data_IF_727574071264
#
_entry.id   IF_727574071264
#
_cell.length_a   1.000
_cell.length_b   1.000
_cell.length_c   1.000
_cell.angle_alpha   90.00
_cell.angle_beta   90.00
_cell.angle_gamma   90.00
#
_symmetry.space_group_name_H-M   'P 1'
#
loop_
_entity.id
_entity.type
_entity.pdbx_description
1 polymer ?
#
# COMPACT_ATOMS: atom_id res chain seq x y z
N UNK A 1 -58.40 27.27 16.92
CA UNK A 1 -56.98 28.04 16.32
C UNK A 1 -55.83 26.80 16.02
N UNK A 2 -55.38 26.45 14.96
CA UNK A 2 -53.74 26.04 14.57
C UNK A 2 -53.78 24.75 15.07
N UNK A 3 -53.83 23.66 15.10
CA UNK A 3 -53.40 21.88 14.19
C UNK A 3 -52.32 22.48 13.32
N UNK A 4 -51.56 21.90 13.27
CA UNK A 4 -49.93 22.37 12.01
C UNK A 4 -48.69 22.73 12.97
N UNK A 5 -47.82 22.44 13.54
CA UNK A 5 -46.85 22.38 13.33
C UNK A 5 -45.53 21.66 14.06
N UNK A 6 -45.27 19.80 13.40
CA UNK A 6 -44.43 18.90 13.62
C UNK A 6 -44.26 18.05 12.64
N UNK A 7 -44.15 17.89 11.98
CA UNK A 7 -43.32 16.32 11.31
C UNK A 7 -43.24 16.57 9.83
N UNK A 8 -42.46 17.81 9.38
CA UNK A 8 -41.87 17.86 8.28
C UNK A 8 -40.26 17.75 8.23
N UNK A 9 -39.48 17.87 9.34
CA UNK A 9 -37.88 17.59 9.41
C UNK A 9 -37.08 16.46 9.60
N UNK A 10 -38.13 15.20 10.06
CA UNK A 10 -37.63 13.79 10.12
C UNK A 10 -37.00 12.88 9.03
N UNK A 11 -37.55 12.75 7.87
CA UNK A 11 -37.26 12.12 6.60
C UNK A 11 -35.96 12.57 6.04
N UNK A 12 -35.50 14.20 6.47
CA UNK A 12 -34.32 14.92 5.92
C UNK A 12 -33.39 14.42 6.11
N UNK A 13 -33.12 14.39 8.25
CA UNK A 13 -32.01 14.02 9.11
C UNK A 13 -32.19 12.68 8.70
N UNK A 14 -32.73 11.90 8.54
CA UNK A 14 -32.43 10.41 8.29
C UNK A 14 -31.91 10.26 6.97
N UNK A 15 -32.39 11.16 6.18
CA UNK A 15 -31.59 10.99 4.74
C UNK A 15 -30.23 11.40 4.79
N UNK A 16 -30.25 12.49 5.30
CA UNK A 16 -28.81 13.33 5.72
C UNK A 16 -27.96 12.14 6.54
N UNK A 17 -28.73 11.60 7.38
CA UNK A 17 -27.73 10.31 8.19
C UNK A 17 -27.01 9.18 7.06
N UNK A 18 -28.02 8.89 6.62
CA UNK A 18 -27.66 7.44 5.87
C UNK A 18 -27.00 8.31 4.75
N UNK A 19 -26.88 9.28 3.94
CA UNK A 19 -26.40 9.73 2.98
C UNK A 19 -24.68 9.71 3.74
N UNK A 20 -24.51 10.64 4.86
CA UNK A 20 -23.58 10.67 6.04
C UNK A 20 -22.88 8.79 5.91
N UNK A 21 -23.61 8.06 6.22
CA UNK A 21 -23.17 6.89 6.34
C UNK A 21 -22.82 5.96 5.54
N UNK A 22 -23.55 6.38 4.17
CA UNK A 22 -22.70 6.07 3.10
C UNK A 22 -21.55 6.66 2.26
N UNK A 23 -21.30 7.75 2.30
CA UNK A 23 -19.99 8.54 2.58
C UNK A 23 -18.77 8.06 2.99
N UNK A 24 -19.36 7.96 4.78
CA UNK A 24 -18.35 7.08 5.71
C UNK A 24 -17.89 5.62 4.94
N UNK A 25 -19.10 4.93 4.54
CA UNK A 25 -18.55 3.59 4.27
C UNK A 25 -17.70 3.55 2.73
N UNK A 26 -18.01 4.91 1.87
CA UNK A 26 -17.32 4.91 0.60
C UNK A 26 -15.78 5.68 0.80
N UNK A 27 -15.56 6.40 2.30
CA UNK A 27 -14.68 6.86 2.21
C UNK A 27 -13.46 5.76 2.74
N UNK A 28 -13.28 4.92 1.97
CA UNK A 28 -12.25 3.74 2.21
C UNK A 28 -11.03 4.39 1.58
N UNK A 29 -9.96 4.87 2.42
CA UNK A 29 -8.49 4.90 2.12
C UNK A 29 -8.30 3.72 1.34
N UNK A 30 -7.44 4.11 0.32
CA UNK A 30 -7.46 2.99 -0.64
C UNK A 30 -6.61 1.35 0.43
N UNK A 31 -7.66 0.56 0.52
CA UNK A 31 -7.54 -0.62 1.34
C UNK A 31 -7.55 -1.65 0.34
N UNK A 32 -6.67 -2.23 -0.01
CA UNK A 32 -6.54 -3.29 -0.62
C UNK A 32 -6.36 -4.99 -0.13
N UNK A 33 -7.67 -5.38 -0.51
CA UNK A 33 -8.01 -6.99 0.12
C UNK A 33 -8.30 -7.85 -1.33
N UNK A 34 -7.64 -9.17 -1.10
CA UNK A 34 -7.77 -10.17 -1.58
C UNK A 34 -6.81 -11.45 -1.75
N UNK A 35 -6.67 -12.38 -2.97
CA UNK A 35 -5.82 -13.23 -2.72
C UNK A 35 -4.91 -13.30 -3.80
N UNK A 36 -3.14 -13.75 -3.93
CA UNK A 36 -2.63 -13.86 -5.33
C UNK A 36 -1.96 -15.51 -5.06
N UNK A 37 -2.04 -16.20 -6.38
CA UNK A 37 -1.20 -17.10 -6.33
C UNK A 37 -0.08 -17.21 -7.43
N UNK A 38 1.59 -17.44 -7.07
CA UNK A 38 2.11 -17.00 -8.31
C UNK A 38 2.10 -18.31 -9.74
N UNK A 39 0.84 -19.06 -9.55
CA UNK A 39 0.55 -20.32 -10.95
C UNK A 39 0.41 -19.81 -11.48
N UNK A 40 -0.27 -18.67 -11.31
CA UNK A 40 -1.53 -18.07 -12.65
C UNK A 40 -0.32 -16.77 -13.52
N UNK A 41 0.31 -16.22 -12.58
CA UNK A 41 1.53 -15.21 -12.76
C UNK A 41 2.53 -14.47 -11.89
N UNK A 42 3.95 -14.68 -12.69
CA UNK A 42 5.12 -14.74 -11.71
C UNK A 42 4.69 -13.22 -10.58
N UNK A 43 4.16 -12.19 -11.26
CA UNK A 43 4.14 -11.32 -10.36
C UNK A 43 2.61 -10.72 -10.78
N UNK A 44 1.64 -9.65 -9.75
CA UNK A 44 0.91 -9.08 -10.05
C UNK A 44 0.98 -7.62 -9.40
N UNK A 45 0.43 -6.56 -10.04
CA UNK A 45 0.24 -5.18 -9.60
C UNK A 45 -0.93 -5.15 -8.49
N UNK A 46 -1.18 -5.03 -7.72
CA UNK A 46 -1.99 -4.74 -6.90
C UNK A 46 -3.17 -3.41 -6.86
N UNK A 47 -2.27 -2.14 -6.84
CA UNK A 47 -2.43 -1.24 -6.68
C UNK A 47 -1.82 0.09 -7.64
N UNK A 48 -2.17 1.08 -7.58
CA UNK A 48 -1.57 2.55 -7.77
C UNK A 48 -2.26 3.18 -7.07
N UNK A 49 -1.13 3.98 -6.27
CA UNK A 49 -1.81 5.32 -5.57
C UNK A 49 -0.42 6.30 -5.54
N UNK A 50 -1.19 7.47 -5.49
CA UNK A 50 -0.10 8.90 -5.58
C UNK A 50 0.09 9.48 -3.98
N UNK A 51 0.95 9.25 -4.02
CA UNK A 51 2.11 9.55 -2.29
C UNK A 51 1.99 10.92 -2.37
N UNK A 52 2.15 12.03 -1.62
CA UNK A 52 2.58 13.52 -1.16
C UNK A 52 2.68 13.40 0.42
N UNK A 53 4.01 13.75 0.33
CA UNK A 53 4.18 14.47 1.74
C UNK A 53 3.32 15.33 2.08
N UNK A 54 2.10 15.69 3.44
CA UNK A 54 1.30 16.60 3.65
C UNK A 54 2.26 17.67 3.86
N UNK A 55 3.25 17.34 4.90
CA UNK A 55 3.89 18.55 5.71
C UNK A 55 5.51 18.21 5.09
N UNK A 56 6.14 19.33 4.79
CA UNK A 56 7.69 18.86 4.42
C UNK A 56 8.18 19.62 5.91
N UNK A 57 7.39 20.29 6.77
CA UNK A 57 8.75 20.46 8.51
C UNK A 57 8.48 19.01 8.89
N UNK A 58 7.32 18.32 8.95
CA UNK A 58 7.46 16.97 9.50
C UNK A 58 7.39 15.94 8.65
N UNK A 59 8.35 15.04 7.84
CA UNK A 59 8.23 14.68 7.17
C UNK A 59 8.08 13.55 7.99
N UNK A 60 8.68 12.77 9.05
CA UNK A 60 8.25 11.87 9.97
C UNK A 60 6.52 11.59 9.99
N UNK A 61 6.14 12.22 10.06
CA UNK A 61 4.42 12.20 10.44
C UNK A 61 3.56 11.90 9.19
N UNK A 62 4.46 12.88 8.16
CA UNK A 62 3.42 13.16 6.82
C UNK A 62 3.69 12.15 5.60
N UNK A 63 4.39 11.57 5.61
CA UNK A 63 5.32 10.67 4.26
C UNK A 63 4.10 9.88 4.21
N UNK A 64 4.32 8.82 2.84
CA UNK A 64 3.37 8.09 2.57
C UNK A 64 3.62 6.61 3.37
N UNK A 65 2.49 5.31 3.62
CA UNK A 65 2.70 4.76 4.08
C UNK A 65 2.14 3.29 3.26
N UNK A 66 2.56 2.30 3.63
CA UNK A 66 1.89 0.77 2.94
C UNK A 66 1.73 0.09 3.89
N UNK A 67 0.79 -0.34 5.02
CA UNK A 67 1.26 -1.06 5.97
C UNK A 67 0.16 -2.47 6.18
N UNK A 68 -0.35 -3.55 6.61
CA UNK A 68 -1.06 -4.32 6.56
C UNK A 68 -0.74 -5.83 6.87
N UNK A 69 -0.89 -7.04 6.03
CA UNK A 69 -1.38 -8.35 6.30
C UNK A 69 -0.78 -8.70 5.01
N UNK A 70 0.22 -9.82 4.57
CA UNK A 70 0.46 -10.38 3.52
C UNK A 70 0.68 -12.03 3.99
N UNK A 71 -0.17 -12.35 4.88
CA UNK A 71 -0.06 -13.81 5.50
C UNK A 71 -0.13 -15.18 4.31
N UNK A 72 0.32 -16.00 4.46
CA UNK A 72 0.30 -17.45 4.55
C UNK A 72 0.72 -18.37 5.48
N UNK A 73 0.15 -19.89 5.15
CA UNK A 73 0.90 -21.02 5.59
C UNK A 73 2.52 -21.30 4.58
N UNK A 74 3.34 -21.11 5.90
CA UNK A 74 4.69 -20.93 5.58
C UNK A 74 5.27 -22.46 4.78
N UNK A 75 5.35 -22.63 3.53
CA UNK A 75 5.44 -23.36 2.94
C UNK A 75 7.56 -23.48 2.36
N UNK A 76 8.34 -24.61 2.69
CA UNK A 76 9.76 -24.43 2.75
C UNK A 76 9.53 -24.25 1.06
N UNK A 77 10.48 -23.81 0.33
CA UNK A 77 10.52 -23.07 -1.00
C UNK A 77 9.60 -22.30 -1.65
N UNK A 78 8.73 -21.65 -1.07
CA UNK A 78 8.07 -20.60 -1.60
C UNK A 78 8.62 -19.00 -0.88
N UNK A 79 8.45 -18.29 -1.90
CA UNK A 79 9.34 -17.44 -1.88
C UNK A 79 8.77 -16.26 -2.35
N UNK A 80 8.31 -15.19 -2.15
CA UNK A 80 8.04 -13.87 -2.76
C UNK A 80 8.70 -12.73 -2.20
N UNK A 81 8.85 -11.51 -2.61
CA UNK A 81 8.68 -9.91 -2.44
C UNK A 81 7.48 -9.27 -2.74
N UNK A 82 6.99 -8.32 -1.68
CA UNK A 82 6.08 -7.16 -1.75
C UNK A 82 7.02 -6.01 -1.80
N UNK A 83 6.69 -5.40 -3.23
CA UNK A 83 7.35 -4.39 -3.52
C UNK A 83 6.35 -2.72 -3.66
N UNK A 84 7.23 -1.76 -3.55
CA UNK A 84 6.54 -0.68 -3.82
C UNK A 84 7.74 -0.17 -4.76
N UNK A 85 6.58 0.48 -5.69
CA UNK A 85 7.49 0.61 -6.97
C UNK A 85 7.24 2.27 -7.61
N UNK A 86 8.16 2.82 -7.59
CA UNK A 86 7.59 4.69 -7.80
C UNK A 86 7.24 4.34 -9.47
N UNK A 87 6.70 5.36 -10.00
CA UNK A 87 6.39 5.63 -11.63
C UNK A 87 7.22 5.45 -12.91
N UNK A 88 8.21 6.08 -12.26
CA UNK A 88 9.53 6.10 -13.06
C UNK A 88 10.32 4.84 -13.36
N UNK A 89 10.34 3.73 -12.44
CA UNK A 89 10.41 2.16 -12.55
C UNK A 89 9.32 0.69 -12.60
N UNK A 90 8.67 1.40 -12.92
CA UNK A 90 7.30 0.53 -12.30
C UNK A 90 7.18 -0.14 -14.55
N UNK A 91 8.11 0.73 -15.32
CA UNK A 91 7.54 0.23 -16.88
C UNK A 91 7.82 -1.51 -17.25
N UNK A 92 8.68 -2.04 -16.89
CA UNK A 92 9.63 -3.09 -16.39
C UNK A 92 8.38 -4.38 -16.32
N UNK A 93 7.46 -3.74 -15.37
CA UNK A 93 5.57 -4.40 -14.85
C UNK A 93 4.40 -4.25 -15.51
N UNK A 94 4.26 -3.03 -16.27
CA UNK A 94 3.57 -2.45 -17.30
C UNK A 94 3.66 -3.45 -18.33
N UNK A 95 5.13 -3.49 -19.40
CA UNK A 95 4.79 -4.41 -20.41
C UNK A 95 4.37 -5.73 -20.45
N UNK A 96 3.66 -6.01 -21.32
CA UNK A 96 2.64 -7.38 -21.01
C UNK A 96 4.00 -8.45 -21.82
N UNK A 97 5.56 -8.34 -22.30
CA UNK A 97 6.61 -9.10 -22.10
C UNK A 97 7.09 -9.61 -20.96
N UNK A 98 6.19 -8.39 -19.90
CA UNK A 98 7.07 -8.51 -18.52
C UNK A 98 6.99 -9.72 -17.91
N UNK A 99 5.66 -10.70 -18.37
CA UNK A 99 5.09 -12.11 -17.62
C UNK A 99 6.37 -13.12 -18.45
N UNK A 100 6.71 -12.89 -18.87
CA UNK A 100 8.00 -13.79 -19.68
C UNK A 100 9.48 -13.24 -18.99
N UNK A 101 9.68 -12.85 -18.73
CA UNK A 101 11.23 -12.14 -18.13
C UNK A 101 11.73 -12.91 -17.09
N UNK A 102 12.71 -13.20 -16.88
CA UNK A 102 13.58 -13.75 -15.63
C UNK A 102 13.35 -12.59 -14.69
N UNK A 103 13.59 -13.41 -13.26
CA UNK A 103 13.62 -12.60 -12.44
C UNK A 103 14.78 -11.32 -12.47
N UNK A 104 15.87 -12.02 -12.79
CA UNK A 104 16.90 -10.55 -12.51
C UNK A 104 16.24 -9.68 -13.46
N UNK A 105 16.44 -9.33 -14.73
CA UNK A 105 15.81 -8.82 -15.78
C UNK A 105 14.36 -8.01 -15.03
N UNK A 106 13.28 -8.36 -14.71
CA UNK A 106 12.34 -7.83 -14.13
C UNK A 106 12.74 -6.95 -13.04
N UNK A 107 14.33 -7.08 -11.83
CA UNK A 107 13.74 -6.61 -10.38
C UNK A 107 15.19 -5.26 -10.23
N UNK A 108 16.31 -5.73 -11.40
CA UNK A 108 17.30 -5.36 -11.58
C UNK A 108 16.81 -3.65 -11.50
N UNK A 109 16.29 -2.93 -11.55
CA UNK A 109 16.27 -1.39 -11.17
C UNK A 109 15.48 -1.36 -9.69
N UNK A 110 14.99 -2.52 -8.91
CA UNK A 110 14.21 -2.20 -7.81
C UNK A 110 15.76 -2.32 -6.76
N UNK A 111 16.98 -3.69 -6.75
CA UNK A 111 18.09 -3.62 -6.62
C UNK A 111 18.65 -2.17 -6.62
N UNK A 112 18.54 -1.64 -7.20
CA UNK A 112 19.16 0.43 -7.08
C UNK A 112 18.06 0.72 -5.54
N UNK A 113 17.05 0.55 -5.42
CA UNK A 113 16.10 0.92 -4.66
C UNK A 113 15.67 0.57 -3.41
N UNK A 114 16.01 -1.04 -3.27
CA UNK A 114 15.08 -1.68 -1.97
C UNK A 114 16.38 -1.57 -1.22
N UNK A 115 16.30 -1.11 0.30
CA UNK A 115 17.08 -1.68 1.40
C UNK A 115 16.87 -2.81 1.61
N UNK A 116 17.95 -3.82 1.66
CA UNK A 116 17.81 -5.60 2.22
C UNK A 116 19.28 -5.77 2.59
N UNK A 117 19.50 -6.46 4.00
CA UNK A 117 20.84 -6.14 4.67
C UNK A 117 21.66 -6.42 4.71
N UNK A 118 21.59 -8.20 3.58
CA UNK A 118 22.65 -9.25 3.05
C UNK A 118 22.99 -8.42 2.03
N UNK A 119 22.20 -8.40 0.80
CA UNK A 119 22.62 -8.47 -0.45
C UNK A 119 22.23 -6.94 -1.15
N UNK A 120 21.76 -6.19 -0.48
CA UNK A 120 21.29 -4.23 -0.99
C UNK A 120 21.55 -3.77 0.04
N UNK A 121 22.76 -3.29 0.39
CA UNK A 121 23.22 -2.53 1.71
C UNK A 121 23.23 -1.18 1.09
N UNK A 122 23.49 -0.41 -0.09
CA UNK A 122 23.60 0.27 -0.67
C UNK A 122 21.88 1.34 -0.98
N UNK A 123 20.94 0.23 -0.41
CA UNK A 123 19.64 0.10 -1.07
C UNK A 123 19.00 1.54 0.47
N UNK A 124 18.11 2.54 -0.11
CA UNK A 124 17.55 3.77 1.09
C UNK A 124 16.68 3.84 1.28
N UNK A 125 15.28 2.94 0.32
CA UNK A 125 14.00 2.99 0.80
C UNK A 125 13.77 1.88 1.36
N UNK A 126 12.44 1.83 2.37
CA UNK A 126 11.55 0.79 3.26
C UNK A 126 10.89 0.16 2.14
N UNK A 127 10.98 0.06 0.97
CA UNK A 127 10.35 0.05 -0.20
C UNK A 127 9.86 -1.62 -0.25
N UNK A 128 10.88 -2.72 0.27
CA UNK A 128 10.79 -4.19 -0.07
C UNK A 128 9.75 -4.97 1.87
N UNK A 129 9.55 -5.83 1.42
CA UNK A 129 9.40 -7.35 2.03
C UNK A 129 9.17 -8.63 1.73
N UNK A 130 9.80 -9.45 2.18
CA UNK A 130 9.84 -11.05 1.90
C UNK A 130 8.52 -11.27 2.34
N UNK A 131 7.94 -12.08 1.02
CA UNK A 131 6.74 -12.87 1.35
C UNK A 131 6.56 -14.22 1.45
N UNK A 132 5.68 -15.44 1.41
CA UNK A 132 4.64 -14.75 2.51
C UNK A 132 4.96 -14.45 4.22
N UNK A 133 4.40 -13.87 4.99
CA UNK A 133 5.11 -13.58 6.04
C UNK A 133 3.70 -14.61 7.06
N UNK A 134 4.36 -14.97 7.82
CA UNK A 134 3.65 -16.47 9.36
C UNK A 134 2.64 -15.81 9.45
N UNK A 135 1.23 -16.29 9.61
CA UNK A 135 -0.20 -15.68 9.74
C UNK A 135 0.09 -15.69 11.05
N UNK A 136 -0.27 -14.50 11.65
CA UNK A 136 -0.18 -13.84 12.99
C UNK A 136 1.12 -13.24 13.72
N UNK A 137 1.48 -13.21 12.94
CA UNK A 137 3.15 -12.66 13.24
C UNK A 137 3.57 -11.72 12.34
N UNK A 138 4.58 -10.79 12.55
CA UNK A 138 5.21 -10.06 12.17
C UNK A 138 6.07 -10.47 10.85
N UNK A 139 6.13 -10.08 9.87
CA UNK A 139 7.70 -10.48 8.83
C UNK A 139 8.45 -10.71 9.58
N UNK A 140 9.29 -11.52 8.71
CA UNK A 140 11.14 -11.87 9.67
C UNK A 140 11.85 -10.86 9.50
N UNK A 141 11.85 -9.84 8.51
CA UNK A 141 12.72 -8.81 8.46
C UNK A 141 11.91 -7.98 9.53
N UNK A 142 10.97 -7.82 10.06
CA UNK A 142 10.68 -6.70 11.04
C UNK A 142 10.87 -6.83 12.27
N UNK A 143 11.87 -6.05 13.05
CA UNK A 143 12.58 -6.95 14.29
C UNK A 143 12.28 -5.39 14.74
N UNK A 144 11.49 -4.75 15.04
CA UNK A 144 10.87 -3.67 15.64
C UNK A 144 9.52 -3.31 16.04
N UNK A 145 8.73 -4.20 16.79
CA UNK A 145 7.51 -4.53 16.38
C UNK A 145 6.52 -2.51 16.85
N UNK A 146 7.06 -2.18 17.39
CA UNK A 146 6.67 -0.54 18.15
C UNK A 146 6.95 0.11 16.82
N UNK A 147 7.60 -0.11 15.41
CA UNK A 147 7.70 0.65 14.30
C UNK A 147 6.42 -0.03 12.97
N UNK A 148 5.36 -1.01 13.48
CA UNK A 148 5.00 -1.79 12.94
C UNK A 148 3.50 -1.24 13.29
N UNK A 149 2.37 -0.77 12.18
CA UNK A 149 1.43 -0.76 12.59
C UNK A 149 0.47 -1.61 13.37
N UNK A 150 0.01 -1.04 14.53
CA UNK A 150 -0.92 -2.16 15.37
C UNK A 150 -1.80 -3.30 14.46
N UNK A 151 -2.37 -4.36 14.53
CA UNK A 151 -2.53 -5.53 14.05
C UNK A 151 -2.31 -5.39 12.83
N UNK A 152 -1.24 -5.08 12.30
CA UNK A 152 -0.09 -5.46 10.92
C UNK A 152 0.96 -6.37 11.11
N UNK A 153 1.06 -7.13 9.88
CA UNK A 153 2.59 -7.53 9.75
C UNK A 153 3.68 -6.90 9.41
N UNK A 154 3.53 -6.18 8.86
CA UNK A 154 4.39 -5.26 8.15
C UNK A 154 4.52 -3.78 8.34
N UNK A 155 4.98 -2.93 8.11
CA UNK A 155 5.13 -1.47 7.64
C UNK A 155 6.49 -0.80 6.56
N UNK A 156 5.58 -0.46 5.38
CA UNK A 156 6.63 -0.08 4.17
C UNK A 156 6.26 1.88 4.50
N UNK A 157 7.29 2.44 4.00
CA UNK A 157 7.52 4.25 4.41
C UNK A 157 8.05 4.50 2.83
N UNK A 158 7.11 5.24 2.53
CA UNK A 158 7.62 6.46 1.38
C UNK A 158 7.55 7.57 1.29
N UNK A 159 9.34 7.97 1.17
CA UNK A 159 9.91 9.12 1.27
C UNK A 159 9.45 10.11 0.29
N UNK A 160 8.72 10.95 -0.30
CA UNK A 160 8.24 11.48 -1.18
C UNK A 160 8.48 13.29 -1.05
N UNK A 161 9.61 14.15 -0.64
CA UNK A 161 9.95 15.02 0.13
C UNK A 161 8.93 16.21 -0.98
N UNK A 162 9.05 16.43 -2.20
CA UNK A 162 8.70 17.42 -2.46
C UNK A 162 7.47 17.31 -3.94
N UNK A 163 7.71 15.96 -4.36
CA UNK A 163 6.74 16.38 -5.87
C UNK A 163 5.92 15.03 -5.78
N UNK A 164 4.08 14.94 -5.56
CA UNK A 164 3.44 14.07 -5.79
C UNK A 164 3.70 13.01 -6.62
N UNK A 165 4.05 11.89 -6.53
CA UNK A 165 4.39 10.46 -7.61
C UNK A 165 3.54 9.40 -7.28
N UNK A 166 3.11 9.01 -8.60
CA UNK A 166 2.93 7.66 -8.24
C UNK A 166 3.71 6.55 -8.09
N UNK A 167 3.14 5.65 -7.31
CA UNK A 167 3.85 4.42 -6.35
C UNK A 167 2.98 3.19 -6.81
N UNK A 168 3.66 2.03 -7.36
CA UNK A 168 2.72 1.37 -7.80
C UNK A 168 3.39 -0.31 -6.01
N UNK A 169 2.30 -1.03 -6.04
CA UNK A 169 1.89 -1.94 -4.79
C UNK A 169 2.45 -3.13 -6.27
N UNK A 170 3.53 -3.78 -5.73
CA UNK A 170 3.38 -5.23 -6.58
C UNK A 170 4.37 -6.22 -6.14
N UNK A 171 3.48 -7.74 -6.09
CA UNK A 171 3.95 -8.75 -5.61
C UNK A 171 4.67 -9.83 -6.55
N UNK A 172 5.71 -10.18 -6.13
CA UNK A 172 6.53 -10.71 -7.27
C UNK A 172 6.86 -12.61 -6.87
N UNK A 173 6.55 -14.06 -7.21
CA UNK A 173 7.53 -14.60 -6.93
C UNK A 173 8.92 -15.01 -7.43
N UNK A 174 9.41 -13.88 -6.57
CA UNK A 174 11.19 -13.89 -7.21
C UNK A 174 11.46 -13.59 -5.51
N UNK A 175 13.02 -14.06 -5.07
CA UNK A 175 13.72 -14.37 -4.29
C UNK A 175 15.26 -13.84 -4.19
N UNK A 176 16.11 -13.43 -3.52
CA UNK A 176 17.24 -13.39 -4.04
C UNK A 176 18.05 -14.62 -3.00
N UNK A 177 18.64 -15.01 -3.79
CA UNK A 177 19.44 -16.53 -3.20
C UNK A 177 20.61 -16.06 -2.32
N UNK A 178 21.49 -16.57 -1.86
CA UNK A 178 22.85 -16.86 -0.79
C UNK A 178 23.94 -15.81 -1.85
N UNK A 179 23.92 -15.87 -3.27
CA UNK A 179 24.79 -14.85 -4.18
C UNK A 179 24.35 -14.05 -4.45
N UNK A 180 23.13 -13.47 -4.04
CA UNK A 180 22.37 -12.12 -4.21
C UNK A 180 21.98 -12.24 -5.48
N UNK A 181 21.93 -13.17 -6.33
CA UNK A 181 20.46 -13.35 -7.76
C UNK A 181 19.87 -13.62 -7.37
N UNK A 182 18.62 -12.80 -8.43
CA UNK A 182 17.04 -13.17 -8.47
C UNK A 182 16.87 -14.47 -8.74
N UNK A 183 15.79 -15.01 -8.80
CA UNK A 183 15.28 -16.39 -8.82
C UNK A 183 14.12 -16.45 -8.31
N UNK A 184 13.30 -17.57 -9.30
CA UNK A 184 12.52 -17.38 -9.28
C UNK A 184 11.66 -18.19 -7.92
N UNK A 185 10.70 -18.11 -7.57
CA UNK A 185 10.16 -19.33 -6.42
C UNK A 185 10.25 -20.83 -7.17
N UNK A 186 10.77 -21.57 -6.22
CA UNK A 186 11.05 -23.03 -6.26
C UNK A 186 9.59 -23.48 -6.20
N UNK A 187 8.45 -22.93 -5.55
CA UNK A 187 7.06 -23.68 -5.30
C UNK A 187 6.19 -22.27 -5.57
N UNK A 188 5.22 -22.70 -5.75
CA UNK A 188 3.82 -21.88 -5.58
C UNK A 188 3.37 -21.14 -4.42
N UNK A 189 3.84 -19.70 -4.48
CA UNK A 189 3.64 -18.34 -3.62
C UNK A 189 2.32 -18.10 -3.63
N UNK A 190 1.84 -18.46 -2.37
CA UNK A 190 0.22 -18.11 -2.30
C UNK A 190 -0.15 -16.78 -1.23
N UNK A 191 -0.55 -16.05 -1.25
CA UNK A 191 -0.82 -15.00 -0.08
C UNK A 191 -2.03 -14.53 0.35
N UNK A 192 -2.40 -14.28 1.03
CA UNK A 192 -3.79 -13.43 1.52
C UNK A 192 -2.93 -11.70 1.91
N UNK A 193 -3.59 -11.02 1.65
CA UNK A 193 -3.00 -9.95 1.48
C UNK A 193 -4.54 -8.83 1.93
N UNK A 194 -4.46 -7.81 3.34
CA UNK A 194 -4.87 -7.10 3.39
C UNK A 194 -4.29 -5.37 3.29
N UNK A 195 -3.89 -4.85 2.49
CA UNK A 195 -2.92 -3.52 2.61
C UNK A 195 -3.80 -2.38 2.70
N UNK A 196 -3.28 -1.26 3.61
CA UNK A 196 -3.64 0.11 3.43
C UNK A 196 -2.55 0.60 2.96
N UNK A 197 -3.07 1.98 2.39
CA UNK A 197 -2.14 2.58 1.53
C UNK A 197 -2.74 4.43 2.23
N UNK A 198 -1.88 4.86 2.69
CA UNK A 198 -2.28 6.41 3.28
C UNK A 198 -0.78 7.36 3.12
N UNK A 199 -1.34 8.82 3.08
CA UNK A 199 -0.15 9.72 2.96
C UNK A 199 -0.03 10.63 4.52
N UNK A 200 0.58 10.15 4.80
CA UNK A 200 0.80 10.65 6.28
C UNK A 200 0.68 9.63 7.50
N UNK A 201 1.38 9.51 8.49
CA UNK A 201 1.18 8.15 9.66
C UNK A 201 -0.38 7.82 9.95
N UNK A 202 -0.06 6.74 10.38
CA UNK A 202 -1.19 5.95 10.63
C UNK A 202 -1.54 6.32 12.19
N UNK A 203 -0.49 6.88 12.84
CA UNK A 203 -0.38 6.74 13.88
C UNK A 203 -0.68 7.90 14.85
N UNK A 204 -1.11 9.19 13.54
CA UNK A 204 -1.40 10.32 13.64
C UNK A 204 -3.08 10.58 13.84
N UNK A 205 -3.61 10.68 15.17
CA UNK A 205 -5.31 10.98 15.14
C UNK A 205 -5.96 12.10 14.49
N UNK A 206 -4.97 12.85 14.11
CA UNK A 206 -5.68 14.01 14.05
C UNK A 206 -5.47 14.67 12.60
N UNK A 207 -4.62 14.17 11.67
CA UNK A 207 -4.66 14.36 10.27
C UNK A 207 -6.14 14.40 9.77
N UNK A 208 -6.11 15.43 8.82
CA UNK A 208 -7.18 15.55 8.01
C UNK A 208 -7.81 14.24 6.95
N UNK A 209 -9.08 13.73 7.20
CA UNK A 209 -9.20 11.94 6.72
C UNK A 209 -8.91 12.22 5.30
N UNK A 210 -9.20 13.50 4.74
CA UNK A 210 -9.12 13.80 2.76
C UNK A 210 -8.12 13.73 2.21
N UNK A 211 -7.09 14.43 3.39
CA UNK A 211 -5.35 14.41 2.96
C UNK A 211 -4.47 12.85 2.84
N UNK A 212 -5.08 12.29 4.07
CA UNK A 212 -4.60 11.10 4.74
C UNK A 212 -4.93 9.72 4.13
N UNK A 213 -6.49 9.43 3.77
CA UNK A 213 -6.80 8.41 2.99
C UNK A 213 -6.79 8.58 1.70
N UNK A 214 -7.00 9.47 0.60
CA UNK A 214 -7.01 9.14 -0.91
C UNK A 214 -5.98 9.41 -1.53
N UNK A 215 -5.83 9.41 -2.21
CA UNK A 215 -4.69 9.12 -3.68
C UNK A 215 -4.52 11.12 -4.27
N UNK A 216 -3.19 11.60 -4.02
CA UNK A 216 -3.38 13.14 -4.64
C UNK A 216 -4.35 13.69 -5.88
N UNK A 217 -4.58 12.68 -6.71
CA UNK A 217 -5.84 12.75 -7.59
C UNK A 217 -6.87 13.10 -7.19
N UNK A 218 -7.78 12.42 -6.14
CA UNK A 218 -8.80 12.17 -5.66
C UNK A 218 -8.94 13.37 -4.31
N UNK A 219 -7.75 13.35 -3.73
CA UNK A 219 -7.47 15.09 -2.67
C UNK A 219 -7.90 16.48 -3.90
N UNK A 220 -7.43 16.18 -4.93
CA UNK A 220 -7.46 17.53 -5.66
C UNK A 220 -8.72 17.85 -6.39
N UNK A 221 -9.51 16.39 -6.38
CA UNK A 221 -10.95 16.95 -6.88
C UNK A 221 -12.09 16.96 -6.11
N UNK A 222 -11.59 16.47 -4.69
CA UNK A 222 -12.30 17.12 -3.48
C UNK A 222 -12.43 18.38 -3.26
N UNK A 223 -11.20 18.67 -3.08
CA UNK A 223 -10.59 20.21 -2.85
C UNK A 223 -11.34 21.14 -3.78
N UNK A 224 -11.09 20.39 -4.90
CA UNK A 224 -12.07 21.62 -6.49
C UNK A 224 -13.83 21.76 -5.75
N UNK A 225 -14.44 20.60 -5.56
CA UNK A 225 -16.22 20.31 -4.99
C UNK A 225 -16.12 21.56 -3.86
N UNK A 226 -15.36 21.41 -2.52
CA UNK A 226 -15.54 22.04 -1.59
C UNK A 226 -15.32 23.18 -2.19
N UNK A 227 -14.45 24.07 -3.03
CA UNK A 227 -13.85 25.25 -3.07
C UNK A 227 -15.80 26.09 -3.71
N UNK A 228 -16.21 25.40 -4.71
CA UNK A 228 -17.39 25.88 -5.23
C UNK A 228 -18.51 26.02 -4.80
N UNK A 229 -18.81 25.78 -3.57
CA UNK A 229 -19.85 25.67 -2.97
C UNK A 229 -20.08 27.28 -2.13
#
# INVERSE_FOLDING_TARGET
MSQYLSVCNFPHILLIELIYCVILQRSQSLRIVGTWSSRISQFSILAKFGFQQIDPLDAEHSRGFVYGNVSSQIINGARGVLLIVPKTLVNGFLDKAALEQSCDSLLQNISLLAFEAECLPDGKGDVMRWIPCPAGKLCVEENMPEKVVNDSQMTLRIEEPSTPQYWYVIIVACYLDTHCLWKSSVKEVIVHYDLWLTNGSPFMRYLNPFGHQFSFEEQVCFIFFLQNE
#
